data_IF_588164913793
#
_entry.id   IF_588164913793
#
_cell.length_a   1.000
_cell.length_b   1.000
_cell.length_c   1.000
_cell.angle_alpha   90.00
_cell.angle_beta   90.00
_cell.angle_gamma   90.00
#
_symmetry.space_group_name_H-M   'P 1'
#
loop_
_entity.id
_entity.type
_entity.pdbx_description
1 polymer ?
#
# COMPACT_ATOMS: atom_id res chain seq x y z
N UNK A 1 -9.38 -5.12 2.01
CA UNK A 1 -8.69 -4.14 1.06
C UNK A 1 -8.81 -3.69 -0.36
N UNK A 2 -9.23 -2.27 -0.34
CA UNK A 2 -9.74 -1.70 -1.73
C UNK A 2 -8.31 -2.34 -2.78
N UNK A 3 -8.97 -1.90 -3.69
CA UNK A 3 -8.15 -2.02 -5.43
C UNK A 3 -7.92 -0.64 -5.16
N UNK A 4 -6.56 -0.91 -5.98
CA UNK A 4 -5.92 0.50 -6.22
C UNK A 4 -6.73 1.48 -7.67
N UNK A 5 -7.48 1.76 -7.61
CA UNK A 5 -8.63 2.29 -8.64
C UNK A 5 -8.07 3.00 -9.87
N UNK A 6 -6.87 3.54 -9.51
CA UNK A 6 -6.07 4.25 -10.94
C UNK A 6 -5.33 3.61 -11.75
N UNK A 7 -5.05 2.15 -11.17
CA UNK A 7 -4.28 1.28 -11.91
C UNK A 7 -5.00 0.63 -12.98
N UNK A 8 -5.00 1.07 -14.00
CA UNK A 8 -5.58 0.39 -15.59
C UNK A 8 -4.35 -0.75 -16.38
N UNK A 9 -3.49 -0.84 -16.11
CA UNK A 9 -2.02 -1.27 -16.65
C UNK A 9 -1.02 -1.21 -15.94
N UNK A 10 -0.30 -2.32 -15.28
CA UNK A 10 0.89 -2.20 -14.49
C UNK A 10 2.01 -2.26 -15.12
N UNK A 11 2.81 -1.33 -14.71
CA UNK A 11 4.37 -1.27 -15.77
C UNK A 11 4.96 -2.76 -15.31
N UNK A 12 5.42 -3.32 -16.12
CA UNK A 12 6.67 -4.48 -16.13
C UNK A 12 7.33 -4.94 -15.04
N UNK A 13 7.86 -3.70 -14.78
CA UNK A 13 8.99 -3.48 -13.65
C UNK A 13 8.40 -3.81 -12.27
N UNK A 14 7.44 -3.66 -12.12
CA UNK A 14 6.46 -3.46 -10.59
C UNK A 14 5.73 -5.11 -10.90
N UNK A 15 6.38 -6.01 -11.76
CA UNK A 15 5.21 -7.32 -11.86
C UNK A 15 5.16 -7.99 -11.01
N UNK A 16 6.35 -8.19 -10.11
CA UNK A 16 6.59 -8.83 -8.84
C UNK A 16 6.11 -8.44 -7.71
N UNK A 17 5.74 -7.28 -7.84
CA UNK A 17 5.13 -6.46 -6.36
C UNK A 17 4.18 -6.67 -6.23
N UNK A 18 3.28 -6.73 -4.51
CA UNK A 18 2.19 -7.42 -4.53
C UNK A 18 1.35 -6.26 -4.33
N UNK A 19 0.93 -5.57 -5.29
CA UNK A 19 0.52 -4.32 -5.49
C UNK A 19 -1.49 -4.61 -5.48
N UNK A 20 -1.97 -3.82 -4.68
CA UNK A 20 -3.40 -4.38 -4.90
C UNK A 20 -4.31 -3.99 -6.19
N UNK A 21 -4.58 -4.76 -7.28
CA UNK A 21 -5.45 -4.59 -8.49
C UNK A 21 -7.06 -4.58 -8.21
N UNK A 22 -7.12 -5.81 -7.61
CA UNK A 22 -8.63 -6.21 -6.59
C UNK A 22 -8.80 -6.44 -5.49
N UNK A 23 -10.39 -5.61 -5.20
CA UNK A 23 -11.09 -5.92 -3.52
C UNK A 23 -10.38 -7.39 -2.93
N UNK A 24 -9.89 -7.18 -1.96
CA UNK A 24 -10.05 -8.56 -1.07
C UNK A 24 -10.31 -8.77 0.39
N UNK A 25 -11.43 -8.82 -0.21
CA UNK A 25 -12.64 -9.00 1.43
C UNK A 25 -11.68 -10.03 2.31
N UNK A 26 -12.70 -9.67 3.02
CA UNK A 26 -12.11 -10.90 4.89
C UNK A 26 -11.16 -10.52 5.13
N UNK A 27 -9.66 -9.80 4.86
CA UNK A 27 -8.58 -9.90 5.31
C UNK A 27 -8.07 -9.49 6.59
N UNK A 28 -7.70 -9.78 7.51
CA UNK A 28 -7.51 -9.37 9.04
C UNK A 28 -5.91 -8.99 8.86
N UNK A 29 -6.00 -7.47 9.32
CA UNK A 29 -5.08 -6.81 9.19
C UNK A 29 -4.70 -6.44 10.76
N UNK A 30 -3.55 -7.01 11.14
CA UNK A 30 -2.76 -6.99 12.57
C UNK A 30 -1.75 -5.67 12.63
N UNK A 31 -1.09 -5.44 11.33
CA UNK A 31 -0.44 -4.25 11.25
C UNK A 31 -0.55 -3.60 10.30
N UNK A 32 -0.71 -2.29 9.85
CA UNK A 32 -0.47 -1.37 8.76
C UNK A 32 0.56 -0.41 8.97
N UNK A 33 1.37 -0.10 7.73
CA UNK A 33 2.25 1.09 7.75
C UNK A 33 2.09 2.05 7.07
N UNK A 34 1.81 3.48 7.30
CA UNK A 34 1.58 4.72 6.82
C UNK A 34 2.73 5.22 6.19
N UNK A 35 3.07 5.43 5.18
CA UNK A 35 4.37 6.00 4.76
C UNK A 35 4.17 7.20 4.12
N UNK A 36 4.70 8.43 3.91
CA UNK A 36 4.74 9.63 2.83
C UNK A 36 6.50 9.97 3.17
N UNK A 37 6.69 10.68 2.20
CA UNK A 37 7.77 11.29 1.71
C UNK A 37 7.66 12.89 1.74
N UNK A 38 8.02 13.91 2.22
CA UNK A 38 7.88 15.54 1.87
C UNK A 38 9.06 16.35 0.99
N UNK A 39 8.80 17.04 0.69
CA UNK A 39 10.18 17.99 -0.01
C UNK A 39 11.06 18.52 1.31
N UNK A 40 12.20 18.35 0.77
CA UNK A 40 13.50 18.42 1.88
C UNK A 40 13.99 17.37 2.11
N UNK A 41 13.27 16.05 1.71
CA UNK A 41 14.37 14.54 2.03
C UNK A 41 13.67 14.50 3.43
N UNK A 42 12.33 14.73 3.92
CA UNK A 42 11.54 14.42 5.15
C UNK A 42 10.78 13.15 5.00
N UNK A 43 10.89 12.47 5.88
CA UNK A 43 10.58 10.49 5.24
C UNK A 43 9.03 10.84 6.72
N UNK A 44 8.37 10.41 7.21
CA UNK A 44 7.17 10.22 8.08
C UNK A 44 6.57 8.86 7.87
N UNK A 45 6.78 8.07 8.75
CA UNK A 45 6.22 6.69 8.91
C UNK A 45 5.25 6.18 10.47
N UNK A 46 4.29 6.23 9.97
CA UNK A 46 3.69 5.80 11.01
C UNK A 46 2.78 4.11 11.33
N UNK A 47 3.29 3.51 12.21
CA UNK A 47 2.94 2.15 11.99
C UNK A 47 1.88 2.05 12.85
N UNK A 48 0.71 1.28 12.31
CA UNK A 48 -0.67 1.06 13.34
C UNK A 48 -0.49 -0.54 13.83
N UNK A 49 -0.85 -0.78 14.67
CA UNK A 49 -0.84 -2.38 15.48
C UNK A 49 -2.15 -2.52 15.82
N UNK A 50 -3.03 -3.54 15.81
CA UNK A 50 -3.78 -4.02 16.25
C UNK A 50 -3.89 -4.78 17.93
N UNK A 51 -3.96 -4.47 19.08
CA UNK A 51 -3.74 -4.90 20.55
C UNK A 51 -4.92 -5.71 20.56
#
# INVERSE_FOLDING_TARGET
IAASANIDKLDPDFADMPIVQELRENVKLNCVLSNSFGFGGTNGSLALKRV
#
